data_IF_292135473506
#
_entry.id   IF_292135473506
#
_cell.length_a   1.000
_cell.length_b   1.000
_cell.length_c   1.000
_cell.angle_alpha   90.00
_cell.angle_beta   90.00
_cell.angle_gamma   90.00
#
_symmetry.space_group_name_H-M   'P 1'
#
loop_
_entity.id
_entity.type
_entity.pdbx_description
1 polymer ?
#
# COMPACT_ATOMS: atom_id res chain seq x y z
N UNK A 1 9.96 101.04 8.40
CA UNK A 1 9.76 102.44 9.73
C UNK A 1 9.10 101.85 10.89
N UNK A 2 9.01 102.74 11.71
CA UNK A 2 9.11 102.01 13.43
C UNK A 2 7.44 103.04 14.49
N UNK A 3 7.36 102.92 15.83
CA UNK A 3 8.12 102.53 17.36
C UNK A 3 6.72 101.95 17.99
N UNK A 4 6.14 102.31 19.63
CA UNK A 4 7.34 102.02 21.07
C UNK A 4 6.57 101.66 22.14
N UNK A 5 6.16 101.36 23.52
CA UNK A 5 6.39 102.67 24.96
C UNK A 5 6.24 101.58 25.90
N UNK A 6 5.40 102.57 27.47
CA UNK A 6 5.61 101.68 28.63
C UNK A 6 5.05 102.37 30.28
N UNK A 7 4.81 102.08 31.52
CA UNK A 7 4.10 102.49 32.52
C UNK A 7 4.46 102.10 34.11
N UNK A 8 3.54 102.41 35.03
CA UNK A 8 3.47 102.78 36.66
C UNK A 8 3.32 101.87 38.19
N UNK A 9 2.76 101.69 39.31
CA UNK A 9 2.50 101.53 40.44
C UNK A 9 2.23 102.07 41.76
N UNK A 10 1.43 101.40 42.98
CA UNK A 10 1.41 102.33 44.16
C UNK A 10 0.97 101.17 45.67
N UNK A 11 0.76 101.86 46.72
CA UNK A 11 0.71 101.05 48.35
C UNK A 11 0.00 101.29 49.80
N UNK A 12 0.17 100.53 50.57
CA UNK A 12 -1.19 100.82 51.80
C UNK A 12 -1.36 100.44 53.27
N UNK A 13 -1.97 100.56 54.27
CA UNK A 13 -1.88 100.17 55.59
C UNK A 13 -2.85 100.06 56.60
N UNK A 14 -3.91 99.03 56.96
CA UNK A 14 -5.11 98.93 58.37
C UNK A 14 -5.61 97.52 58.73
N UNK A 15 -5.23 96.10 58.14
CA UNK A 15 -5.64 95.27 57.67
C UNK A 15 -5.75 93.70 58.57
N UNK A 16 -4.62 93.81 60.06
CA UNK A 16 -4.61 92.41 60.26
C UNK A 16 -5.97 91.49 60.73
N UNK A 17 -7.33 91.85 61.27
CA UNK A 17 -8.63 91.21 61.43
C UNK A 17 -8.95 90.95 59.57
N UNK A 18 -8.71 91.58 58.91
CA UNK A 18 -9.06 91.91 57.66
C UNK A 18 -8.37 90.26 56.63
N UNK A 19 -6.58 90.50 56.77
CA UNK A 19 -5.80 89.70 56.56
C UNK A 19 -6.46 88.53 57.10
N UNK A 20 -7.02 87.44 58.19
CA UNK A 20 -7.10 86.59 58.14
C UNK A 20 -8.18 85.80 58.08
N UNK A 21 -9.41 86.49 57.55
CA UNK A 21 -10.47 86.29 56.46
C UNK A 21 -9.71 86.30 55.51
N UNK A 22 -8.93 87.13 54.40
CA UNK A 22 -8.53 87.50 53.25
C UNK A 22 -7.45 86.22 52.90
N UNK A 23 -6.33 85.95 53.75
CA UNK A 23 -6.04 84.31 54.06
C UNK A 23 -6.72 83.37 53.89
N UNK A 24 -7.63 83.21 54.87
CA UNK A 24 -8.88 82.15 54.33
C UNK A 24 -9.72 81.60 53.16
N UNK A 25 -9.95 83.41 52.55
CA UNK A 25 -10.46 83.40 51.17
C UNK A 25 -9.72 83.04 50.17
N UNK A 26 -8.76 83.43 50.00
CA UNK A 26 -7.64 82.83 49.31
C UNK A 26 -7.05 81.48 49.55
N UNK A 27 -6.82 80.47 50.98
CA UNK A 27 -6.87 79.28 50.45
C UNK A 27 -7.67 78.76 50.28
N UNK A 28 -9.18 79.02 50.68
CA UNK A 28 -10.43 78.46 49.75
C UNK A 28 -10.30 78.77 48.14
N UNK A 29 -9.87 79.47 47.61
CA UNK A 29 -10.09 79.80 46.31
C UNK A 29 -8.45 78.91 45.80
N UNK A 30 -8.08 78.95 46.60
CA UNK A 30 -6.57 77.86 46.38
C UNK A 30 -7.20 76.61 45.96
N UNK A 31 -7.55 76.03 47.18
CA UNK A 31 -8.33 74.69 47.12
C UNK A 31 -9.37 74.31 46.20
N UNK A 32 -9.74 75.01 45.87
CA UNK A 32 -11.33 75.30 44.76
C UNK A 32 -10.65 75.10 43.36
N UNK A 33 -9.44 75.90 43.14
CA UNK A 33 -8.89 75.69 41.60
C UNK A 33 -7.75 74.42 41.43
N UNK A 34 -7.25 74.25 42.66
CA UNK A 34 -6.82 73.04 42.33
C UNK A 34 -7.71 71.66 42.91
N UNK A 35 -9.12 71.66 43.15
CA UNK A 35 -9.68 70.76 42.64
C UNK A 35 -10.60 70.80 41.30
N UNK A 36 -10.77 72.06 40.54
CA UNK A 36 -11.09 72.36 39.41
C UNK A 36 -9.92 71.27 38.44
N UNK A 37 -8.90 71.59 38.63
CA UNK A 37 -7.79 71.01 38.39
C UNK A 37 -7.70 69.75 38.29
N UNK A 38 -7.94 68.98 39.31
CA UNK A 38 -7.41 67.58 39.65
C UNK A 38 -8.99 66.76 38.81
N UNK A 39 -10.07 67.43 38.91
CA UNK A 39 -11.29 67.41 38.59
C UNK A 39 -10.98 67.03 36.50
N UNK A 40 -10.69 68.54 36.23
CA UNK A 40 -10.34 69.08 34.54
C UNK A 40 -9.29 67.37 34.25
N UNK A 41 -8.24 67.41 34.76
CA UNK A 41 -7.50 66.04 34.86
C UNK A 41 -7.67 64.60 34.78
N UNK A 42 -8.34 64.45 35.97
CA UNK A 42 -9.82 63.18 35.69
C UNK A 42 -10.21 63.08 34.59
N UNK A 43 -11.04 64.12 34.10
CA UNK A 43 -11.85 64.16 32.69
C UNK A 43 -11.30 63.89 31.95
N UNK A 44 -10.09 64.69 31.66
CA UNK A 44 -8.84 64.54 30.43
C UNK A 44 -8.69 62.90 30.36
N UNK A 45 -8.23 62.32 31.85
CA UNK A 45 -7.73 60.71 31.95
C UNK A 45 -8.95 59.84 31.65
N UNK A 46 -9.99 60.31 31.82
CA UNK A 46 -11.24 59.19 31.03
C UNK A 46 -11.32 59.70 29.74
N UNK A 47 -11.61 60.70 29.36
CA UNK A 47 -11.47 60.98 27.90
C UNK A 47 -10.20 59.96 26.94
N UNK A 48 -9.40 60.03 27.50
CA UNK A 48 -7.94 59.32 27.02
C UNK A 48 -8.40 57.62 26.83
N UNK A 49 -8.67 57.41 28.06
CA UNK A 49 -9.10 56.16 28.13
C UNK A 49 -10.46 55.39 27.45
N UNK A 50 -11.37 56.39 27.10
CA UNK A 50 -12.13 56.16 26.55
C UNK A 50 -12.23 56.42 25.13
N UNK A 51 -11.07 56.90 24.37
CA UNK A 51 -10.70 57.22 23.35
C UNK A 51 -9.87 55.82 22.24
N UNK A 52 -9.32 56.05 23.74
CA UNK A 52 -7.53 54.52 23.34
C UNK A 52 -8.98 52.76 23.55
N UNK A 53 -9.97 53.01 24.46
CA UNK A 53 -10.79 51.94 24.32
C UNK A 53 -11.73 51.43 22.96
N UNK A 54 -11.97 52.73 22.34
CA UNK A 54 -12.35 52.84 20.88
C UNK A 54 -11.69 52.55 20.20
N UNK A 55 -10.50 53.24 19.76
CA UNK A 55 -9.40 52.87 18.48
C UNK A 55 -9.17 51.37 18.76
N UNK A 56 -8.71 50.62 20.34
CA UNK A 56 -8.40 49.68 20.42
C UNK A 56 -9.66 48.25 20.26
N UNK A 57 -10.95 48.49 19.94
CA UNK A 57 -11.88 48.06 19.77
C UNK A 57 -12.28 48.05 18.62
N UNK A 58 -11.87 49.05 17.67
CA UNK A 58 -11.92 49.00 16.49
C UNK A 58 -10.99 48.35 15.51
N UNK A 59 -9.60 48.39 16.25
CA UNK A 59 -8.12 47.68 15.47
C UNK A 59 -9.11 45.77 16.25
N UNK A 60 -9.12 45.65 17.01
CA UNK A 60 -9.38 43.60 17.49
C UNK A 60 -10.61 43.47 16.37
N UNK A 61 -11.85 44.12 16.14
CA UNK A 61 -12.37 44.08 15.27
C UNK A 61 -11.96 43.69 13.63
N UNK A 62 -11.29 44.35 13.61
CA UNK A 62 -10.71 44.00 12.17
C UNK A 62 -9.52 43.16 11.90
N UNK A 63 -8.92 42.87 12.67
CA UNK A 63 -8.68 41.51 13.79
C UNK A 63 -9.15 40.30 13.15
N UNK A 64 -10.07 40.64 14.12
CA UNK A 64 -11.05 39.50 13.97
C UNK A 64 -11.65 39.12 13.00
N UNK A 65 -12.27 40.16 11.77
CA UNK A 65 -12.79 40.00 10.58
C UNK A 65 -11.46 39.31 9.56
N UNK A 66 -10.19 39.87 9.53
CA UNK A 66 -9.29 39.44 8.43
C UNK A 66 -9.05 37.68 8.93
N UNK A 67 -9.25 37.34 10.47
CA UNK A 67 -8.54 36.24 10.77
C UNK A 67 -9.68 35.05 10.58
N UNK A 68 -11.00 35.57 9.96
CA UNK A 68 -12.01 35.12 9.82
C UNK A 68 -12.10 34.54 8.13
N UNK A 69 -11.60 35.49 7.33
CA UNK A 69 -11.08 35.81 5.72
C UNK A 69 -10.38 34.69 5.75
N UNK A 70 -9.56 34.96 6.16
CA UNK A 70 -7.87 34.16 6.32
C UNK A 70 -8.40 33.02 6.49
N UNK A 71 -9.31 32.17 7.62
CA UNK A 71 -9.35 30.71 8.22
C UNK A 71 -10.60 30.27 6.88
N UNK A 72 -11.64 31.13 5.76
CA UNK A 72 -12.07 30.92 4.71
C UNK A 72 -11.47 30.33 3.40
N UNK A 73 -10.51 31.45 3.33
CA UNK A 73 -9.10 30.89 1.95
C UNK A 73 -8.36 29.69 2.18
N UNK A 74 -8.08 29.81 3.71
CA UNK A 74 -7.45 28.39 4.31
C UNK A 74 -8.24 27.29 4.09
N UNK A 75 -9.63 26.91 4.09
CA UNK A 75 -10.41 25.93 3.73
C UNK A 75 -10.69 25.46 2.44
N UNK A 76 -10.93 27.02 1.82
CA UNK A 76 -11.32 26.53 0.45
C UNK A 76 -10.01 26.33 -0.68
N UNK A 77 -8.62 26.94 -0.05
CA UNK A 77 -7.54 26.47 -0.97
C UNK A 77 -7.13 24.58 -0.28
N UNK A 78 -7.62 24.47 0.71
CA UNK A 78 -7.68 23.18 1.20
C UNK A 78 -8.50 21.69 0.18
N UNK A 79 -10.05 22.88 -0.44
CA UNK A 79 -10.73 21.48 -1.12
C UNK A 79 -9.90 21.33 -2.04
N UNK A 80 -9.46 22.62 -2.79
CA UNK A 80 -8.70 22.96 -3.66
C UNK A 80 -7.28 21.80 -3.83
N UNK A 81 -6.67 21.81 -3.14
CA UNK A 81 -5.73 20.73 -3.36
C UNK A 81 -6.13 19.32 -2.87
N UNK A 82 -7.28 19.07 -2.45
CA UNK A 82 -7.77 17.46 -2.33
C UNK A 82 -8.34 17.38 -3.76
N UNK A 83 -8.93 18.56 -4.29
CA UNK A 83 -9.86 18.09 -5.68
C UNK A 83 -8.11 17.91 -6.50
N UNK A 84 -7.39 18.39 -6.89
CA UNK A 84 -6.09 18.39 -7.48
C UNK A 84 -5.12 17.04 -7.33
N UNK A 85 -4.59 16.97 -6.27
CA UNK A 85 -4.55 15.24 -5.55
C UNK A 85 -5.38 14.38 -6.39
N UNK A 86 -7.20 14.31 -6.45
CA UNK A 86 -7.77 13.62 -6.95
C UNK A 86 -7.69 13.33 -8.52
N UNK A 87 -7.50 14.76 -9.13
CA UNK A 87 -7.11 14.85 -10.58
C UNK A 87 -5.86 14.46 -10.95
N UNK A 88 -4.79 14.78 -10.56
CA UNK A 88 -3.70 14.05 -10.36
C UNK A 88 -3.78 12.27 -10.14
N UNK A 89 -4.32 11.68 -9.27
CA UNK A 89 -4.75 10.53 -9.63
C UNK A 89 -5.30 9.80 -10.32
N UNK A 90 -5.99 10.47 -11.01
CA UNK A 90 -7.14 9.77 -12.42
C UNK A 90 -6.47 10.05 -13.05
N UNK A 91 -4.97 10.73 -13.70
CA UNK A 91 -4.35 11.50 -14.65
C UNK A 91 -3.12 10.29 -14.36
N UNK A 92 -2.84 9.76 -13.97
CA UNK A 92 -2.13 8.66 -13.32
C UNK A 92 -2.53 7.61 -13.76
N UNK A 93 -3.71 6.62 -13.10
CA UNK A 93 -4.21 6.07 -13.64
C UNK A 93 -4.86 5.99 -15.42
N UNK A 94 -5.52 7.27 -15.93
CA UNK A 94 -5.58 7.18 -17.39
C UNK A 94 -4.54 6.60 -18.11
N UNK A 95 -3.17 7.80 -18.00
CA UNK A 95 -2.01 7.44 -18.53
C UNK A 95 -1.42 6.06 -18.14
N UNK A 96 -1.86 5.14 -17.04
CA UNK A 96 -1.07 4.05 -16.86
C UNK A 96 -2.00 2.95 -17.43
N UNK A 97 -3.19 3.04 -17.83
CA UNK A 97 -4.51 2.44 -18.27
C UNK A 97 -4.06 2.53 -20.25
N UNK A 98 -3.58 3.17 -20.24
CA UNK A 98 -2.95 3.78 -22.10
C UNK A 98 -1.84 2.55 -21.92
N UNK A 99 -0.76 2.56 -21.27
CA UNK A 99 0.50 2.16 -21.54
C UNK A 99 -0.28 0.63 -21.00
N UNK A 100 -0.79 0.49 -20.57
CA UNK A 100 -1.11 -1.31 -20.17
C UNK A 100 -1.99 -1.70 -20.88
N UNK A 101 -2.56 -1.02 -21.75
CA UNK A 101 -3.43 -1.57 -22.89
C UNK A 101 -3.03 -2.72 -23.86
N UNK A 102 -2.14 -2.54 -24.47
CA UNK A 102 -1.53 -3.53 -25.04
C UNK A 102 -0.64 -4.02 -24.01
N UNK A 103 -0.28 -4.69 -22.83
CA UNK A 103 0.08 -5.20 -22.64
C UNK A 103 -0.78 -6.22 -22.16
N UNK A 104 -0.10 -8.06 -22.28
CA UNK A 104 -0.11 -9.50 -22.04
C UNK A 104 -1.04 -9.18 -20.56
N UNK A 105 -1.95 -10.28 -20.18
CA UNK A 105 -2.37 -10.17 -18.81
C UNK A 105 -1.90 -11.91 -18.13
N UNK A 106 -1.39 -11.51 -16.95
CA UNK A 106 -0.76 -12.29 -16.65
C UNK A 106 -1.91 -13.23 -15.78
N UNK A 107 -2.19 -14.39 -16.13
CA UNK A 107 -2.97 -15.45 -15.33
C UNK A 107 -2.15 -15.82 -14.50
N UNK A 108 -2.03 -15.77 -13.12
CA UNK A 108 -1.81 -16.49 -12.22
C UNK A 108 -2.19 -17.22 -11.64
N UNK A 109 -1.95 -18.97 -11.46
CA UNK A 109 -2.54 -20.02 -11.19
C UNK A 109 -2.07 -20.30 -9.69
N UNK A 110 -2.75 -19.86 -8.75
CA UNK A 110 -2.26 -20.07 -7.27
C UNK A 110 -3.05 -21.15 -6.82
N UNK A 111 -2.70 -23.07 -6.47
CA UNK A 111 -3.12 -24.03 -5.52
C UNK A 111 -3.44 -23.40 -4.31
N UNK A 112 -4.07 -23.64 -3.40
CA UNK A 112 -4.68 -23.53 -2.12
C UNK A 112 -4.95 -24.58 -1.40
N UNK A 113 -5.29 -24.31 0.02
CA UNK A 113 -5.27 -25.19 0.85
C UNK A 113 -5.62 -24.84 2.19
N UNK A 114 -6.73 -25.51 2.94
CA UNK A 114 -7.32 -25.18 4.59
C UNK A 114 -6.28 -25.65 5.61
N UNK A 115 -5.47 -24.56 5.64
CA UNK A 115 -4.55 -24.59 7.14
C UNK A 115 -4.50 -23.33 7.84
N UNK A 116 -4.01 -23.59 9.09
CA UNK A 116 -3.67 -22.25 9.94
C UNK A 116 -3.74 -21.02 9.64
N UNK A 117 -2.44 -21.03 8.55
CA UNK A 117 -1.96 -19.48 7.91
C UNK A 117 -2.68 -19.41 6.46
N UNK A 118 -3.10 -19.95 6.23
CA UNK A 118 -3.83 -19.81 4.64
C UNK A 118 -4.14 -18.31 4.63
N UNK A 119 -5.20 -17.65 5.34
CA UNK A 119 -5.55 -16.29 5.16
C UNK A 119 -4.24 -15.35 5.10
N UNK A 120 -3.45 -15.80 5.89
CA UNK A 120 -1.91 -14.70 6.26
C UNK A 120 -1.64 -14.66 4.36
N UNK A 121 -1.16 -15.88 4.33
CA UNK A 121 -0.33 -16.65 2.75
C UNK A 121 -0.93 -15.71 1.73
N UNK A 122 -2.42 -15.86 1.69
CA UNK A 122 -3.21 -15.63 0.70
C UNK A 122 -2.99 -13.61 0.78
N UNK A 123 -3.19 -13.48 1.89
CA UNK A 123 -3.73 -11.56 2.16
C UNK A 123 -1.83 -11.02 1.69
N UNK A 124 -1.17 -11.93 2.62
CA UNK A 124 0.34 -11.02 1.36
C UNK A 124 0.44 -11.22 -0.11
N UNK A 125 -0.27 -12.06 -0.40
CA UNK A 125 0.09 -12.55 -2.19
C UNK A 125 -0.68 -11.40 -2.66
N UNK A 126 -2.34 -11.21 -2.47
CA UNK A 126 -2.91 -10.56 -2.73
C UNK A 126 -2.63 -9.05 -2.83
N UNK A 127 -1.72 -8.45 -1.86
CA UNK A 127 -0.80 -7.33 -1.46
C UNK A 127 -0.13 -7.34 -2.32
N UNK A 128 0.72 -7.92 -2.56
CA UNK A 128 1.35 -8.36 -4.06
C UNK A 128 1.27 -8.01 -5.07
N UNK A 129 -0.02 -8.98 -5.77
CA UNK A 129 -0.48 -8.87 -6.50
C UNK A 129 -1.03 -7.35 -7.12
N UNK A 130 -1.98 -6.91 -6.08
CA UNK A 130 -2.58 -5.68 -6.41
C UNK A 130 -1.54 -4.44 -7.12
N UNK A 131 -0.53 -5.12 -7.06
CA UNK A 131 0.59 -3.62 -7.86
C UNK A 131 0.14 -4.04 -8.87
N UNK A 132 -0.05 -4.95 -9.30
CA UNK A 132 0.37 -5.59 -11.28
C UNK A 132 -0.85 -5.42 -11.98
N UNK A 133 -0.76 -4.32 -12.97
CA UNK A 133 -1.83 -4.01 -14.00
C UNK A 133 -2.38 -4.83 -14.52
N UNK A 134 -1.98 -5.83 -15.43
CA UNK A 134 -2.62 -6.50 -16.31
C UNK A 134 -2.30 -8.30 -15.43
N UNK A 135 -3.21 -8.38 -14.57
CA UNK A 135 -3.21 -9.45 -13.75
C UNK A 135 -4.67 -9.87 -13.69
N UNK A 136 -4.92 -11.50 -13.75
CA UNK A 136 -5.38 -12.48 -13.24
C UNK A 136 -5.79 -13.68 -12.13
N UNK A 137 -5.88 -13.35 -11.32
CA UNK A 137 -6.03 -14.53 -10.52
C UNK A 137 -6.63 -15.83 -10.00
N UNK A 138 -6.01 -16.96 -10.27
CA UNK A 138 -6.91 -18.10 -10.80
C UNK A 138 -6.75 -18.92 -9.31
N UNK A 139 -7.42 -18.40 -8.34
CA UNK A 139 -7.40 -18.87 -7.11
C UNK A 139 -7.86 -20.59 -7.33
N UNK A 140 -7.33 -21.60 -7.17
CA UNK A 140 -8.01 -22.80 -6.94
C UNK A 140 -7.70 -23.47 -5.15
N UNK A 141 -9.28 -24.06 -4.78
CA UNK A 141 -8.87 -24.13 -3.57
C UNK A 141 -8.67 -26.53 -3.64
N UNK A 142 -7.79 -27.06 -2.75
CA UNK A 142 -7.88 -28.28 -2.44
C UNK A 142 -9.15 -28.69 -1.61
N UNK A 143 -10.38 -28.39 -1.91
CA UNK A 143 -11.74 -28.24 -1.12
C UNK A 143 -12.81 -29.05 -1.96
N UNK A 144 -13.86 -29.49 -1.43
CA UNK A 144 -15.14 -30.39 -2.59
C UNK A 144 -15.86 -28.70 -2.62
N UNK A 145 -15.54 -27.88 -1.99
CA UNK A 145 -16.54 -26.31 -2.21
C UNK A 145 -15.36 -25.27 -1.93
N UNK A 146 -15.81 -24.30 -2.52
CA UNK A 146 -15.65 -22.62 -1.90
C UNK A 146 -15.60 -22.88 -0.93
N UNK A 147 -14.60 -21.77 -0.21
CA UNK A 147 -15.03 -21.61 1.62
C UNK A 147 -14.97 -20.35 1.30
N UNK A 148 -15.62 -19.65 2.51
CA UNK A 148 -16.24 -18.82 2.68
C UNK A 148 -15.11 -17.51 2.81
N UNK A 149 -13.99 -18.30 3.58
CA UNK A 149 -12.61 -17.14 3.88
C UNK A 149 -11.91 -17.23 2.46
N UNK A 150 -11.67 -17.79 1.40
CA UNK A 150 -11.24 -17.54 0.55
C UNK A 150 -12.12 -16.65 -0.28
N UNK A 151 -13.54 -17.21 -0.45
CA UNK A 151 -14.43 -16.01 -1.02
C UNK A 151 -14.50 -14.47 -0.47
N UNK A 152 -14.67 -14.12 0.40
CA UNK A 152 -14.21 -13.19 1.37
C UNK A 152 -13.14 -12.11 0.58
N UNK A 153 -11.93 -12.84 0.84
CA UNK A 153 -10.37 -12.52 0.48
C UNK A 153 -10.30 -12.11 -1.03
N UNK A 154 -10.96 -13.05 -1.85
CA UNK A 154 -10.94 -12.52 -3.13
C UNK A 154 -11.64 -11.32 -3.24
N UNK A 155 -13.34 -11.44 -2.66
CA UNK A 155 -14.35 -9.89 -2.99
C UNK A 155 -13.47 -8.84 -2.57
N UNK A 156 -12.49 -9.07 -1.11
CA UNK A 156 -11.51 -7.67 -0.40
C UNK A 156 -10.53 -7.63 -1.01
N UNK A 157 -10.33 -8.79 -2.63
CA UNK A 157 -8.54 -7.77 -2.70
C UNK A 157 -8.66 -6.93 -3.66
N UNK A 158 -10.03 -6.04 -4.19
CA UNK A 158 -9.29 -5.40 -5.76
C UNK A 158 -8.96 -5.92 -6.73
N UNK A 159 -8.66 -7.08 -7.15
CA UNK A 159 -8.11 -8.10 -8.27
C UNK A 159 -9.16 -8.15 -9.12
N UNK A 160 -9.01 -8.50 -10.26
CA UNK A 160 -9.58 -9.66 -10.94
C UNK A 160 -9.17 -11.06 -11.18
N UNK A 161 -10.50 -12.24 -10.73
CA UNK A 161 -10.14 -13.08 -10.04
C UNK A 161 -10.86 -13.98 -11.05
N UNK A 162 -10.71 -15.42 -10.58
CA UNK A 162 -11.67 -16.82 -10.79
C UNK A 162 -11.38 -17.41 -9.88
N UNK A 163 -12.24 -17.88 -8.91
CA UNK A 163 -12.12 -18.60 -7.80
C UNK A 163 -12.67 -19.78 -8.32
N UNK A 164 -11.74 -21.42 -8.02
CA UNK A 164 -12.45 -22.85 -8.34
C UNK A 164 -12.24 -23.75 -6.96
N UNK A 165 -12.49 -24.64 -7.27
CA UNK A 165 -12.33 -25.48 -6.26
C UNK A 165 -12.42 -26.77 -6.59
N UNK A 166 -11.58 -27.86 -6.42
CA UNK A 166 -11.02 -29.00 -6.84
C UNK A 166 -10.45 -30.05 -5.74
N UNK A 167 -10.85 -31.12 -5.09
CA UNK A 167 -10.06 -31.90 -4.13
C UNK A 167 -9.27 -32.51 -4.89
N UNK A 168 -8.13 -32.68 -4.30
CA UNK A 168 -6.92 -34.06 -4.15
C UNK A 168 -7.82 -35.16 -3.86
N UNK A 169 -7.19 -36.40 -4.93
CA UNK A 169 -7.71 -37.81 -4.81
C UNK A 169 -7.35 -38.16 -3.67
N UNK A 170 -8.06 -38.85 -2.64
CA UNK A 170 -7.94 -39.47 -1.25
C UNK A 170 -6.67 -40.40 -1.07
N UNK A 171 -6.25 -40.69 -1.93
CA UNK A 171 -4.91 -41.96 -2.19
C UNK A 171 -3.60 -40.53 -2.22
N UNK A 172 -3.69 -39.54 -3.24
CA UNK A 172 -2.71 -39.06 -3.05
C UNK A 172 -2.67 -37.20 -2.70
N UNK A 173 -3.68 -37.31 -1.32
CA UNK A 173 -3.32 -36.53 -0.25
C UNK A 173 -2.11 -37.21 0.80
N UNK A 174 -1.90 -36.21 1.20
CA UNK A 174 -0.76 -36.28 2.45
C UNK A 174 -1.37 -37.15 3.81
N UNK A 175 -0.70 -38.30 4.75
CA UNK A 175 -1.19 -38.05 5.78
C UNK A 175 -0.26 -37.21 6.92
N UNK A 176 -0.91 -37.26 8.28
CA UNK A 176 -0.76 -36.00 9.12
C UNK A 176 1.08 -36.11 9.45
N UNK A 177 1.43 -37.09 9.02
CA UNK A 177 3.29 -37.28 9.49
C UNK A 177 3.77 -38.05 8.61
N UNK A 178 3.64 -37.63 7.17
CA UNK A 178 3.75 -37.75 5.57
C UNK A 178 4.59 -36.46 5.12
N UNK A 179 6.08 -36.54 4.94
CA UNK A 179 6.99 -35.66 5.00
C UNK A 179 6.65 -34.81 3.30
N UNK A 180 6.77 -33.94 3.53
CA UNK A 180 5.83 -32.88 2.42
C UNK A 180 6.55 -32.74 1.13
N UNK A 181 8.07 -33.90 0.40
CA UNK A 181 8.00 -34.29 -0.55
C UNK A 181 7.77 -36.21 -1.30
N UNK A 182 6.78 -36.59 -0.37
CA UNK A 182 6.21 -37.86 -0.88
C UNK A 182 5.40 -37.90 -1.54
N UNK A 183 4.43 -37.26 -2.25
CA UNK A 183 3.37 -37.24 -2.66
C UNK A 183 3.31 -35.46 -3.85
N UNK A 184 3.28 -35.17 -4.35
CA UNK A 184 3.17 -34.06 -5.63
C UNK A 184 2.04 -33.31 -5.11
N UNK A 185 1.95 -31.75 -4.74
CA UNK A 185 0.80 -30.81 -4.49
C UNK A 185 0.34 -30.27 -5.55
N UNK A 186 -0.97 -29.53 -5.41
CA UNK A 186 -1.68 -28.56 -6.44
C UNK A 186 -2.03 -29.10 -7.77
N UNK A 187 -1.55 -30.38 -7.84
CA UNK A 187 -1.95 -31.10 -9.32
C UNK A 187 -3.05 -30.65 -9.93
N UNK A 188 -4.72 -31.30 -9.16
CA UNK A 188 -5.39 -30.93 -10.10
C UNK A 188 -5.97 -29.49 -9.72
N UNK A 189 -5.39 -29.11 -9.15
CA UNK A 189 -5.81 -27.61 -8.73
C UNK A 189 -5.05 -26.86 -10.04
N UNK A 190 -3.59 -26.88 -10.22
CA UNK A 190 -3.59 -26.35 -11.43
C UNK A 190 -3.85 -26.92 -12.71
N UNK A 191 -4.37 -27.62 -12.65
CA UNK A 191 -4.84 -28.55 -13.86
C UNK A 191 -6.36 -27.71 -14.19
N UNK A 192 -7.02 -27.77 -13.28
CA UNK A 192 -8.31 -27.01 -13.11
C UNK A 192 -8.05 -25.60 -13.62
N UNK A 193 -6.89 -24.89 -13.22
CA UNK A 193 -6.79 -23.47 -13.72
C UNK A 193 -6.35 -23.61 -15.42
N UNK A 194 -5.48 -24.84 -15.63
CA UNK A 194 -5.51 -24.57 -16.83
C UNK A 194 -6.26 -24.92 -18.03
N UNK A 195 -7.30 -26.22 -17.57
CA UNK A 195 -9.21 -26.14 -18.02
C UNK A 195 -9.65 -24.61 -18.39
N UNK A 196 -9.79 -24.29 -17.14
CA UNK A 196 -10.62 -23.04 -17.07
C UNK A 196 -9.97 -22.17 -18.04
N UNK A 197 -8.44 -21.71 -18.39
CA UNK A 197 -7.83 -21.38 -19.30
C UNK A 197 -8.42 -21.37 -20.65
N UNK A 198 -8.64 -22.87 -21.18
CA UNK A 198 -8.50 -23.68 -22.18
C UNK A 198 -10.21 -23.15 -22.81
N UNK A 199 -10.80 -23.01 -21.64
CA UNK A 199 -12.51 -23.10 -21.79
C UNK A 199 -12.90 -21.72 -21.36
N UNK A 200 -12.01 -20.85 -21.22
CA UNK A 200 -12.99 -19.56 -21.40
C UNK A 200 -11.68 -18.27 -22.49
N UNK A 201 -11.10 -18.90 -22.59
CA UNK A 201 -9.97 -17.97 -23.64
C UNK A 201 -9.58 -18.55 -24.92
N UNK A 202 -8.82 -17.89 -25.58
CA UNK A 202 -8.66 -18.14 -27.05
C UNK A 202 -7.36 -18.23 -27.31
N UNK A 203 -6.73 -19.08 -28.65
CA UNK A 203 -5.48 -18.42 -28.99
C UNK A 203 -4.75 -17.63 -29.26
N UNK A 204 -5.64 -16.41 -28.95
CA UNK A 204 -5.41 -14.85 -30.03
C UNK A 204 -5.78 -13.97 -28.69
N UNK A 205 -5.64 -14.32 -27.38
CA UNK A 205 -5.76 -13.76 -26.06
C UNK A 205 -4.44 -13.44 -25.82
N UNK A 206 -4.42 -12.58 -25.73
CA UNK A 206 -2.35 -11.97 -25.22
C UNK A 206 -2.42 -12.30 -23.70
N UNK A 207 -2.38 -13.42 -23.20
CA UNK A 207 -1.74 -13.82 -22.37
C UNK A 207 -0.45 -14.26 -21.68
N UNK A 208 0.33 -14.47 -20.25
CA UNK A 208 1.39 -14.60 -19.61
C UNK A 208 0.48 -16.08 -18.93
N UNK A 209 0.86 -17.75 -18.72
CA UNK A 209 0.17 -18.16 -17.65
C UNK A 209 1.31 -18.66 -16.94
N UNK A 210 1.21 -18.27 -15.28
CA UNK A 210 2.40 -18.52 -14.66
C UNK A 210 1.84 -19.13 -13.15
N UNK A 211 2.74 -20.18 -12.81
CA UNK A 211 1.92 -21.02 -11.32
C UNK A 211 2.68 -20.19 -10.18
N UNK A 212 1.89 -20.01 -9.37
CA UNK A 212 1.82 -19.23 -8.26
C UNK A 212 1.70 -19.83 -7.16
N UNK A 213 1.94 -20.54 -6.42
CA UNK A 213 2.13 -21.32 -4.90
C UNK A 213 2.18 -20.53 -3.58
N UNK A 214 1.26 -20.98 -2.89
CA UNK A 214 0.98 -19.74 -2.52
C UNK A 214 2.10 -19.43 -0.76
N UNK A 215 2.50 -19.73 -0.53
CA UNK A 215 3.95 -19.97 0.54
C UNK A 215 5.50 -19.16 -0.08
N UNK A 216 4.95 -18.95 -1.56
CA UNK A 216 6.61 -18.42 -1.93
C UNK A 216 6.23 -17.16 -1.67
N UNK A 217 7.39 -16.03 -2.47
CA UNK A 217 7.94 -14.95 -2.28
C UNK A 217 8.00 -14.37 -3.43
N UNK A 218 6.97 -12.96 -3.97
CA UNK A 218 7.32 -12.95 -5.49
C UNK A 218 7.35 -11.06 -5.53
N UNK A 219 8.77 -10.51 -6.16
CA UNK A 219 8.66 -8.72 -6.43
C UNK A 219 8.02 -8.53 -7.45
N UNK A 220 7.80 -7.72 -7.28
CA UNK A 220 7.06 -6.70 -8.47
C UNK A 220 7.66 -6.75 -9.88
N UNK A 221 9.06 -6.94 -9.61
CA UNK A 221 9.92 -7.14 -10.76
C UNK A 221 10.08 -8.41 -11.61
N UNK A 222 9.49 -9.44 -11.21
CA UNK A 222 9.17 -10.45 -11.61
C UNK A 222 8.47 -10.26 -12.69
N UNK A 223 6.83 -9.40 -12.62
CA UNK A 223 6.25 -9.81 -13.50
C UNK A 223 6.45 -9.15 -14.66
N UNK A 224 7.17 -7.82 -14.35
CA UNK A 224 7.77 -6.70 -15.19
C UNK A 224 8.81 -7.63 -16.35
N UNK A 225 9.17 -8.48 -15.51
CA UNK A 225 10.27 -9.75 -16.79
C UNK A 225 9.13 -10.49 -16.98
N UNK A 226 7.84 -10.87 -16.98
CA UNK A 226 7.25 -11.83 -17.51
C UNK A 226 6.31 -10.86 -18.79
N UNK A 227 5.96 -10.02 -18.64
CA UNK A 227 5.81 -9.26 -19.56
C UNK A 227 6.51 -9.32 -21.14
N UNK A 228 7.89 -9.41 -20.43
CA UNK A 228 8.40 -9.83 -22.26
C UNK A 228 8.46 -11.06 -22.90
N UNK A 229 8.03 -12.32 -22.71
CA UNK A 229 8.00 -13.38 -22.92
C UNK A 229 7.14 -13.37 -24.11
N UNK A 230 8.12 -14.32 -24.92
CA UNK A 230 6.98 -14.54 -26.57
C UNK A 230 6.98 -16.26 -26.38
N UNK A 231 7.42 -17.04 -25.75
CA UNK A 231 7.34 -18.25 -25.94
C UNK A 231 7.69 -18.64 -24.22
N UNK A 232 8.86 -19.39 -23.82
CA UNK A 232 9.06 -19.56 -22.69
C UNK A 232 10.30 -18.93 -21.67
N UNK A 233 9.69 -18.09 -20.81
CA UNK A 233 10.43 -17.41 -19.88
C UNK A 233 10.97 -18.07 -18.67
N UNK A 234 12.15 -17.99 -18.57
CA UNK A 234 13.23 -18.67 -16.99
C UNK A 234 13.90 -17.53 -16.21
N UNK A 235 14.19 -17.88 -14.99
CA UNK A 235 14.65 -17.30 -14.15
C UNK A 235 14.98 -18.16 -12.88
N UNK A 236 16.29 -17.29 -12.68
CA UNK A 236 16.74 -17.61 -11.24
C UNK A 236 15.51 -17.70 -9.93
N UNK A 237 15.51 -18.73 -8.92
CA UNK A 237 14.29 -18.66 -7.98
C UNK A 237 15.44 -18.96 -6.63
N UNK A 238 15.25 -18.16 -5.92
CA UNK A 238 15.87 -18.01 -4.36
C UNK A 238 15.15 -19.24 -3.50
N UNK A 239 16.15 -19.94 -2.65
CA UNK A 239 16.06 -20.53 -1.41
C UNK A 239 15.44 -21.61 -1.77
N UNK A 240 16.03 -22.57 -3.19
CA UNK A 240 15.35 -23.68 -3.87
C UNK A 240 16.46 -24.81 -4.04
N UNK A 241 15.85 -25.84 -4.37
CA UNK A 241 16.73 -27.31 -4.95
C UNK A 241 17.83 -27.59 -3.36
N UNK A 242 18.02 -26.85 -2.23
CA UNK A 242 19.02 -27.14 -1.33
C UNK A 242 19.83 -25.95 -1.70
N UNK A 243 19.65 -25.36 -2.76
CA UNK A 243 20.88 -24.16 -2.91
C UNK A 243 20.34 -22.77 -2.34
N UNK A 244 21.05 -21.84 -2.37
CA UNK A 244 21.39 -20.59 -1.54
C UNK A 244 20.15 -19.67 -3.26
N UNK A 245 20.41 -20.41 -4.72
CA UNK A 245 20.17 -19.60 -6.15
C UNK A 245 19.76 -21.13 -6.51
N UNK A 246 18.66 -21.27 -6.97
CA UNK A 246 18.75 -22.73 -8.32
C UNK A 246 18.50 -21.72 -9.57
N UNK A 247 18.57 -21.93 -10.95
CA UNK A 247 18.88 -21.23 -12.02
C UNK A 247 19.26 -22.08 -13.54
N UNK A 248 18.43 -21.37 -14.40
CA UNK A 248 18.84 -21.39 -15.78
C UNK A 248 20.63 -20.75 -15.84
N UNK A 249 21.74 -21.67 -16.66
CA UNK A 249 22.77 -21.05 -16.93
C UNK A 249 23.01 -20.28 -18.34
N UNK A 250 22.55 -18.81 -18.32
CA UNK A 250 22.77 -17.97 -19.28
C UNK A 250 24.07 -17.77 -20.49
N UNK A 251 24.38 -18.03 -21.65
CA UNK A 251 24.82 -17.48 -22.47
C UNK A 251 24.86 -16.14 -22.70
N UNK A 252 25.92 -14.83 -22.23
CA UNK A 252 26.14 -13.65 -22.42
C UNK A 252 25.85 -13.35 -24.08
N UNK A 253 26.33 -13.78 -24.75
CA UNK A 253 26.51 -13.14 -26.42
C UNK A 253 25.47 -13.82 -27.11
N UNK A 254 24.77 -15.13 -26.80
CA UNK A 254 24.22 -15.47 -27.15
C UNK A 254 22.38 -15.33 -26.52
N UNK A 255 22.55 -15.00 -25.67
CA UNK A 255 21.62 -14.78 -24.95
C UNK A 255 20.30 -15.91 -24.33
N UNK A 256 21.21 -17.45 -24.69
CA UNK A 256 20.47 -18.61 -24.91
C UNK A 256 20.70 -18.98 -23.36
N UNK A 257 19.86 -20.11 -22.97
CA UNK A 257 20.16 -21.30 -21.84
C UNK A 257 20.82 -22.38 -22.39
N UNK A 258 22.29 -22.56 -21.81
CA UNK A 258 23.14 -23.34 -22.19
C UNK A 258 23.13 -24.87 -21.49
N UNK A 259 22.61 -24.27 -20.08
CA UNK A 259 22.59 -25.32 -18.77
C UNK A 259 21.99 -24.88 -17.65
N UNK A 260 21.44 -25.57 -16.56
CA UNK A 260 21.39 -25.33 -15.28
C UNK A 260 22.52 -25.52 -14.23
N UNK A 261 22.04 -24.59 -13.04
CA UNK A 261 23.27 -25.22 -11.63
C UNK A 261 23.03 -25.86 -10.50
N UNK A 262 21.24 -27.00 -11.20
CA UNK A 262 20.66 -27.81 -10.26
C UNK A 262 21.64 -28.76 -9.56
N UNK A 263 21.69 -28.84 -8.49
CA UNK A 263 22.65 -30.07 -7.29
C UNK A 263 21.49 -31.44 -7.36
N UNK A 264 20.16 -31.23 -7.33
CA UNK A 264 19.20 -32.16 -6.81
C UNK A 264 19.03 -32.19 -8.11
N UNK A 265 18.72 -33.50 -8.75
CA UNK A 265 18.35 -34.55 -9.44
C UNK A 265 18.71 -33.52 -10.84
N UNK A 266 20.12 -33.39 -11.53
CA UNK A 266 20.64 -32.09 -12.55
C UNK A 266 20.34 -33.16 -13.66
N UNK A 267 20.04 -34.45 -13.80
CA UNK A 267 19.25 -34.90 -15.05
C UNK A 267 17.80 -35.01 -15.34
N UNK A 268 16.98 -34.16 -14.80
CA UNK A 268 16.30 -33.69 -15.13
C UNK A 268 16.06 -32.74 -17.06
N UNK A 269 15.07 -33.18 -17.63
CA UNK A 269 14.93 -32.31 -18.60
C UNK A 269 14.94 -30.85 -18.37
N UNK A 270 14.25 -30.73 -17.51
CA UNK A 270 14.07 -28.86 -17.01
C UNK A 270 14.30 -29.29 -15.62
N UNK A 271 15.29 -29.24 -15.02
CA UNK A 271 16.07 -29.02 -13.57
C UNK A 271 15.28 -27.58 -12.73
N UNK A 272 14.60 -26.90 -13.22
CA UNK A 272 13.64 -26.02 -12.52
C UNK A 272 12.90 -25.94 -11.08
N UNK A 273 12.37 -24.99 -10.93
CA UNK A 273 10.82 -24.94 -9.64
C UNK A 273 10.05 -24.21 -10.28
N UNK A 274 8.79 -24.77 -9.85
CA UNK A 274 7.61 -24.31 -10.30
C UNK A 274 7.31 -22.82 -10.40
N UNK A 275 8.04 -22.17 -10.01
CA UNK A 275 7.75 -20.55 -9.78
C UNK A 275 9.41 -19.85 -10.69
N UNK A 276 9.71 -20.91 -11.29
CA UNK A 276 11.14 -19.88 -11.55
C UNK A 276 10.60 -20.18 -13.62
N UNK A 277 9.49 -20.52 -13.78
CA UNK A 277 9.02 -20.03 -15.45
C UNK A 277 7.34 -19.49 -15.30
N UNK A 278 7.69 -18.90 -16.72
CA UNK A 278 6.21 -18.94 -17.26
C UNK A 278 5.87 -18.69 -18.54
N UNK A 279 5.03 -18.89 -19.01
CA UNK A 279 4.69 -19.06 -20.70
C UNK A 279 3.68 -18.60 -21.02
N UNK A 280 3.81 -18.21 -22.75
CA UNK A 280 2.97 -17.38 -23.16
C UNK A 280 1.60 -18.63 -23.19
N UNK A 281 0.26 -17.53 -23.24
CA UNK A 281 -0.89 -18.47 -23.18
C UNK A 281 -1.18 -19.31 -24.42
N UNK A 282 -0.91 -18.34 -25.73
CA UNK A 282 -0.91 -19.13 -27.09
C UNK A 282 -0.46 -21.08 -26.95
N UNK A 283 0.64 -21.25 -26.32
CA UNK A 283 1.14 -22.52 -26.34
C UNK A 283 0.55 -23.43 -25.30
N UNK A 284 -0.74 -22.52 -24.47
CA UNK A 284 -1.55 -23.98 -24.20
C UNK A 284 -2.65 -24.79 -24.80
N UNK A 285 -3.36 -23.68 -26.21
CA UNK A 285 -3.69 -24.17 -27.23
C UNK A 285 -3.12 -25.10 -27.92
N UNK A 286 -2.02 -24.64 -28.29
CA UNK A 286 -1.07 -25.42 -29.10
C UNK A 286 -0.67 -26.75 -28.65
N UNK A 287 -0.48 -26.99 -27.43
CA UNK A 287 0.15 -28.12 -27.10
C UNK A 287 -1.02 -28.74 -26.08
N UNK A 288 -2.11 -29.24 -26.77
CA UNK A 288 -3.36 -29.84 -26.07
C UNK A 288 -3.07 -31.00 -24.79
N UNK A 289 -2.14 -31.72 -24.86
CA UNK A 289 -1.59 -32.57 -24.17
C UNK A 289 -0.84 -32.26 -23.01
N UNK A 290 -0.09 -30.67 -22.79
CA UNK A 290 0.44 -29.99 -21.47
C UNK A 290 -0.42 -29.77 -20.45
N UNK A 291 -0.70 -30.64 -19.32
CA UNK A 291 -0.87 -31.02 -17.91
C UNK A 291 -0.16 -31.51 -17.10
N UNK A 292 -0.13 -31.20 -15.85
CA UNK A 292 0.39 -32.15 -14.76
C UNK A 292 -0.06 -33.22 -14.47
N UNK A 293 0.52 -34.56 -14.26
CA UNK A 293 0.17 -35.77 -14.28
C UNK A 293 0.73 -36.19 -12.30
N UNK A 294 0.07 -37.09 -11.67
CA UNK A 294 0.18 -37.49 -10.41
C UNK A 294 1.50 -38.59 -10.64
N UNK A 295 1.30 -39.77 -11.79
CA UNK A 295 2.24 -40.87 -12.24
C UNK A 295 3.62 -40.33 -12.43
N UNK A 296 3.74 -39.57 -11.73
CA UNK A 296 5.52 -39.31 -12.32
C UNK A 296 6.95 -38.82 -10.78
N UNK A 297 7.65 -38.94 -10.71
CA UNK A 297 8.85 -38.98 -9.83
C UNK A 297 8.95 -37.85 -9.72
N UNK A 298 9.02 -38.00 -7.79
CA UNK A 298 9.10 -36.44 -7.27
C UNK A 298 9.97 -35.61 -7.90
N UNK A 299 9.93 -34.44 -7.83
CA UNK A 299 10.28 -33.53 -8.76
C UNK A 299 10.53 -33.20 -10.15
N UNK A 300 10.01 -33.65 -10.78
CA UNK A 300 9.78 -34.00 -12.38
C UNK A 300 8.27 -33.13 -12.90
N UNK A 301 7.95 -32.34 -11.73
CA UNK A 301 6.24 -31.88 -12.57
C UNK A 301 6.43 -30.53 -13.36
N UNK A 302 7.25 -29.69 -13.19
CA UNK A 302 7.86 -28.95 -14.30
C UNK A 302 8.78 -29.40 -15.60
N UNK A 303 9.01 -30.34 -15.81
CA UNK A 303 9.77 -30.90 -16.72
C UNK A 303 8.46 -31.62 -17.47
N UNK A 304 7.45 -32.46 -16.72
CA UNK A 304 6.09 -32.89 -17.16
C UNK A 304 5.32 -32.19 -17.69
N UNK A 305 4.94 -30.87 -17.45
CA UNK A 305 4.56 -29.60 -18.32
C UNK A 305 5.44 -29.38 -19.27
N UNK A 306 6.68 -28.51 -19.07
CA UNK A 306 7.58 -28.51 -20.04
C UNK A 306 7.95 -28.69 -21.83
N UNK A 307 8.05 -30.26 -21.12
CA UNK A 307 8.63 -31.32 -22.38
C UNK A 307 7.46 -30.93 -23.59
N UNK A 308 6.23 -30.74 -23.19
CA UNK A 308 5.21 -30.70 -23.93
C UNK A 308 4.70 -29.29 -24.69
N UNK A 309 5.62 -28.18 -24.48
CA UNK A 309 5.45 -26.48 -25.19
C UNK A 309 6.55 -26.13 -25.48
N UNK A 310 7.83 -26.56 -25.09
CA UNK A 310 9.10 -25.98 -25.26
C UNK A 310 10.21 -27.07 -25.60
N UNK A 311 11.07 -27.00 -25.51
CA UNK A 311 12.85 -27.18 -26.10
C UNK A 311 13.82 -25.98 -24.96
N UNK A 312 14.96 -26.64 -24.45
CA UNK A 312 15.80 -26.07 -23.77
C UNK A 312 16.73 -25.04 -24.35
N UNK A 313 16.59 -24.93 -26.07
CA UNK A 313 17.17 -24.27 -26.86
C UNK A 313 16.07 -22.85 -26.92
N UNK A 314 14.59 -23.04 -26.62
CA UNK A 314 13.68 -22.16 -27.11
C UNK A 314 13.45 -21.58 -25.56
N UNK A 315 13.92 -21.70 -24.42
CA UNK A 315 14.05 -20.96 -23.73
C UNK A 315 14.33 -19.54 -23.62
N UNK A 316 13.93 -18.67 -22.93
CA UNK A 316 14.25 -17.63 -23.27
C UNK A 316 14.67 -16.68 -21.54
N UNK A 317 16.03 -16.49 -21.59
CA UNK A 317 16.56 -16.35 -20.28
C UNK A 317 16.42 -14.75 -19.63
N UNK A 318 15.26 -14.80 -18.56
CA UNK A 318 15.10 -13.33 -18.11
C UNK A 318 15.79 -13.45 -16.81
N UNK A 319 15.73 -12.23 -16.13
CA UNK A 319 15.96 -11.77 -14.84
C UNK A 319 17.42 -11.20 -15.22
N UNK A 320 17.74 -10.61 -16.21
CA UNK A 320 19.02 -9.96 -16.49
C UNK A 320 19.96 -11.35 -16.90
N UNK A 321 19.51 -12.16 -18.18
CA UNK A 321 20.31 -13.10 -18.32
C UNK A 321 20.86 -14.15 -17.03
N UNK A 322 19.56 -14.00 -16.40
CA UNK A 322 19.33 -15.19 -15.25
C UNK A 322 20.56 -14.77 -13.65
N UNK A 323 21.17 -13.10 -13.74
CA UNK A 323 21.74 -13.19 -12.63
C UNK A 323 21.03 -12.22 -11.55
N UNK A 324 19.61 -12.06 -11.55
CA UNK A 324 19.11 -10.92 -10.67
C UNK A 324 18.13 -12.44 -10.45
N UNK A 325 17.61 -12.49 -9.03
CA UNK A 325 16.58 -13.30 -8.33
C UNK A 325 15.47 -12.11 -7.76
N UNK A 326 13.98 -12.56 -8.30
CA UNK A 326 13.26 -11.83 -8.23
C UNK A 326 11.94 -12.39 -7.53
N UNK A 327 12.20 -14.08 -7.16
CA UNK A 327 11.60 -15.44 -6.84
C UNK A 327 11.87 -16.20 -5.75
N UNK A 328 11.40 -16.02 -4.35
CA UNK A 328 12.07 -16.94 -3.53
C UNK A 328 10.92 -18.05 -3.10
N UNK A 329 11.46 -19.31 -3.04
CA UNK A 329 10.55 -20.86 -2.43
C UNK A 329 10.95 -20.34 -0.77
N UNK A 330 10.17 -19.35 -0.33
CA UNK A 330 9.93 -19.34 1.47
C UNK A 330 8.41 -20.26 1.22
N UNK A 331 8.81 -21.40 2.71
CA UNK A 331 7.81 -21.41 3.55
C UNK A 331 7.45 -21.18 5.09
N UNK A 332 6.66 -20.97 5.12
CA UNK A 332 5.41 -20.80 6.17
C UNK A 332 6.15 -21.75 7.84
N UNK A 333 6.53 -21.74 8.85
CA UNK A 333 6.40 -22.75 10.03
C UNK A 333 4.96 -22.76 10.63
N UNK A 334 4.91 -23.94 10.65
CA UNK A 334 3.71 -24.40 11.27
C UNK A 334 3.23 -23.64 12.86
N UNK A 335 2.44 -22.73 13.01
CA UNK A 335 2.07 -22.27 14.67
C UNK A 335 2.22 -22.89 15.69
N UNK A 336 2.67 -22.71 16.26
CA UNK A 336 2.55 -23.39 18.08
C UNK A 336 1.45 -23.61 18.74
N UNK A 337 0.39 -24.29 18.02
CA UNK A 337 -0.74 -23.96 18.89
C UNK A 337 -1.24 -24.82 20.27
N UNK A 338 -0.13 -25.21 20.97
CA UNK A 338 -0.08 -25.63 22.25
C UNK A 338 -1.61 -25.15 23.46
N UNK A 339 -1.38 -24.09 23.58
CA UNK A 339 -2.22 -23.40 24.11
C UNK A 339 -3.97 -23.78 23.48
N UNK A 340 -3.85 -23.30 22.49
CA UNK A 340 -5.06 -23.62 21.49
C UNK A 340 -5.86 -25.44 21.77
N UNK A 341 -4.51 -26.11 21.62
CA UNK A 341 -4.90 -27.79 22.17
C UNK A 341 -5.25 -27.66 23.61
N UNK A 342 -5.21 -27.33 24.09
CA UNK A 342 -5.47 -26.76 25.85
C UNK A 342 -7.11 -26.33 26.19
N UNK A 343 -7.14 -25.24 25.31
CA UNK A 343 -8.39 -24.77 25.53
C UNK A 343 -9.20 -25.79 24.94
N UNK A 344 -9.31 -26.31 23.49
CA UNK A 344 -10.04 -27.04 22.94
C UNK A 344 -10.41 -28.21 23.55
N UNK A 345 -9.05 -28.81 24.50
CA UNK A 345 -9.66 -30.16 25.41
C UNK A 345 -10.88 -29.76 26.43
N UNK A 346 -11.18 -28.39 26.87
CA UNK A 346 -11.85 -27.65 27.71
C UNK A 346 -12.78 -27.32 26.52
N UNK A 347 -13.62 -27.69 25.82
CA UNK A 347 -14.24 -26.85 25.08
C UNK A 347 -14.34 -25.92 24.65
N UNK A 348 -13.31 -25.07 25.03
CA UNK A 348 -13.57 -23.69 23.98
C UNK A 348 -12.55 -23.44 23.08
N UNK A 349 -12.58 -22.22 22.25
CA UNK A 349 -11.75 -22.24 21.17
C UNK A 349 -11.32 -20.72 21.61
N UNK A 350 -9.99 -20.34 21.07
CA UNK A 350 -9.57 -18.71 21.33
C UNK A 350 -10.19 -17.67 19.61
N UNK A 351 -10.99 -18.41 19.16
CA UNK A 351 -11.26 -17.41 17.82
C UNK A 351 -12.74 -17.20 17.80
N UNK A 352 -13.20 -17.71 18.79
CA UNK A 352 -15.16 -17.39 18.51
C UNK A 352 -15.60 -16.45 17.97
N UNK A 353 -16.58 -16.75 16.81
CA UNK A 353 -16.60 -15.37 16.06
C UNK A 353 -15.26 -14.41 15.10
N UNK A 354 -14.37 -14.71 15.69
CA UNK A 354 -12.93 -14.42 14.75
C UNK A 354 -12.46 -15.42 13.76
N UNK A 355 -12.31 -15.11 12.31
CA UNK A 355 -11.91 -15.62 11.57
C UNK A 355 -10.21 -15.65 10.73
N UNK A 356 -9.52 -15.89 11.20
CA UNK A 356 -7.67 -16.35 11.39
C UNK A 356 -7.26 -16.65 9.92
#
# INVERSE_FOLDING_TARGET
MPFSETIFVVDGNCEKSTMRNRRFLECTFVLLLVTVIILQWIRYKNLQEEWLSEQRSTIIQRLDENARQTKLISEDMRVAIKSIETQKRMLLQMQGKEYYRNKPTIYAITPTFARFVQKAELTRLAQTFVHIPTFHWILVEDSTNKTNLVTNLLMGSGLAFTHLAIPTPPNYKLGRNDPNWKKPRGVEQRNAGLKWLRDNLTPDDEGIVFFADDDNTYSIKLFEEMEKIKHVGVWPVGLVGGLMVEKPICDEATRKVVGFNSAWKSDRPFPIDMAGFAFKLKLLFQHKDAWFSFEIQSGYQESEILRHITTRDQLEPLADCCKKVYVWHTRTEPPKLSAEQLLTKKGKKSNEGIEV
#
